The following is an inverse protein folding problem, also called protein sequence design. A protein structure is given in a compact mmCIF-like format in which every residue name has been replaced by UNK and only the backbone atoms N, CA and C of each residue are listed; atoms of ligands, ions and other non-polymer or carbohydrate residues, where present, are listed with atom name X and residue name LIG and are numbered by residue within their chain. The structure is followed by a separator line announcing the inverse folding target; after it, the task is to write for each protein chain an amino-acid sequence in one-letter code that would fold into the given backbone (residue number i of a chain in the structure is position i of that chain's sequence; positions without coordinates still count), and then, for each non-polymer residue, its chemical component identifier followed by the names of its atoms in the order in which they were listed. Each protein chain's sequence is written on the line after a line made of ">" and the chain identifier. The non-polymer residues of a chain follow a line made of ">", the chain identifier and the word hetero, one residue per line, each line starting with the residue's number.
data_IF_621728622437
#
_entry.id   IF_621728622437
#
_cell.length_a   1.000
_cell.length_b   1.000
_cell.length_c   1.000
_cell.angle_alpha   90.00
_cell.angle_beta   90.00
_cell.angle_gamma   90.00
#
_symmetry.space_group_name_H-M   'P 1'
#
loop_
_entity.id
_entity.type
_entity.pdbx_description
1 polymer ?
#
# COMPACT_ATOMS: atom_id res chain seq x y z
N UNK A 1 -23.11 -27.10 15.12
CA UNK A 1 -21.90 -27.42 13.99
C UNK A 1 -21.35 -26.27 14.22
N UNK A 2 -20.33 -25.99 14.56
CA UNK A 2 -19.36 -25.11 14.75
C UNK A 2 -18.96 -24.40 13.56
N UNK A 3 -19.75 -23.53 12.62
CA UNK A 3 -19.23 -23.57 11.18
C UNK A 3 -17.60 -22.92 11.22
N UNK A 4 -16.64 -23.99 10.94
CA UNK A 4 -15.40 -23.47 11.57
C UNK A 4 -14.59 -22.63 10.24
N UNK A 5 -15.34 -22.69 9.11
CA UNK A 5 -15.17 -21.30 7.84
C UNK A 5 -15.05 -19.97 8.18
N UNK A 6 -16.44 -19.99 9.25
CA UNK A 6 -16.60 -18.60 9.37
C UNK A 6 -15.87 -17.70 10.31
N UNK A 7 -15.52 -18.68 11.08
CA UNK A 7 -14.47 -18.48 12.45
C UNK A 7 -13.46 -17.82 11.81
N UNK A 8 -12.57 -18.79 10.68
CA UNK A 8 -11.39 -18.54 10.06
C UNK A 8 -11.83 -16.95 9.15
N UNK A 9 -12.93 -16.80 9.47
CA UNK A 9 -13.20 -14.63 8.30
C UNK A 9 -13.27 -13.79 9.77
N UNK A 10 -13.16 -14.35 10.41
CA UNK A 10 -13.59 -12.70 11.65
C UNK A 10 -12.10 -11.99 11.79
N UNK A 11 -12.84 -10.98 11.85
CA UNK A 11 -12.30 -9.81 11.50
C UNK A 11 -11.97 -9.20 12.80
N UNK A 12 -10.81 -8.28 13.08
CA UNK A 12 -10.40 -7.82 14.14
C UNK A 12 -11.43 -7.39 15.29
N UNK A 13 -11.69 -7.99 16.77
CA UNK A 13 -12.97 -7.15 16.98
C UNK A 13 -13.03 -5.49 17.66
N UNK A 14 -11.81 -5.67 17.67
CA UNK A 14 -10.99 -3.74 17.92
C UNK A 14 -11.55 -3.06 17.12
N UNK A 15 -10.97 -2.80 15.81
CA UNK A 15 -11.49 -2.68 14.78
C UNK A 15 -13.12 -2.55 14.27
N UNK A 16 -13.91 -3.76 14.59
CA UNK A 16 -15.29 -3.73 14.04
C UNK A 16 -15.97 -2.67 15.47
N UNK A 17 -15.60 -3.03 16.85
CA UNK A 17 -16.11 -2.04 17.73
C UNK A 17 -16.10 -0.78 17.74
N UNK A 18 -14.73 -0.27 17.08
CA UNK A 18 -14.40 0.86 16.92
C UNK A 18 -15.34 1.39 15.55
N UNK A 19 -15.57 1.14 14.71
CA UNK A 19 -16.49 1.13 13.51
C UNK A 19 -17.82 1.34 13.72
N UNK A 20 -18.50 0.60 14.83
CA UNK A 20 -19.43 0.52 15.23
C UNK A 20 -19.87 1.25 15.91
N UNK A 21 -18.80 2.01 17.04
CA UNK A 21 -18.78 3.25 18.03
C UNK A 21 -19.04 4.33 17.08
N UNK A 22 -18.17 4.58 15.96
CA UNK A 22 -17.92 5.59 15.03
C UNK A 22 -19.59 6.07 14.51
N UNK A 23 -19.64 4.61 13.83
CA UNK A 23 -21.51 4.74 13.14
C UNK A 23 -22.60 5.00 14.19
N UNK A 24 -22.51 4.62 15.27
CA UNK A 24 -23.57 5.32 16.30
C UNK A 24 -23.16 6.50 17.53
N UNK A 25 -22.28 6.98 17.17
CA UNK A 25 -22.26 8.22 17.59
C UNK A 25 -21.41 8.25 19.50
N UNK A 26 -21.71 9.41 20.19
CA UNK A 26 -20.89 9.36 21.54
C UNK A 26 -22.27 9.05 22.88
N UNK A 27 -23.22 8.74 22.20
CA UNK A 27 -24.26 8.62 23.18
C UNK A 27 -24.75 7.10 22.98
N UNK A 28 -24.73 6.53 22.14
CA UNK A 28 -25.13 4.95 21.66
C UNK A 28 -24.54 4.30 21.83
N UNK A 29 -24.92 2.85 23.08
CA UNK A 29 -24.20 1.72 23.35
C UNK A 29 -24.90 0.80 22.69
N UNK A 30 -24.13 -0.20 22.24
CA UNK A 30 -24.56 -1.87 21.57
C UNK A 30 -23.82 -2.37 22.50
N UNK A 31 -24.74 -3.84 22.77
CA UNK A 31 -23.90 -4.89 23.47
C UNK A 31 -23.06 -5.30 22.90
N UNK A 32 -22.17 -6.64 23.63
CA UNK A 32 -20.98 -7.51 23.27
C UNK A 32 -21.82 -8.79 22.19
N UNK A 33 -23.06 -8.60 22.24
CA UNK A 33 -23.61 -9.90 21.69
C UNK A 33 -23.80 -9.27 20.25
N UNK A 34 -24.44 -8.18 20.29
CA UNK A 34 -24.85 -7.38 18.83
C UNK A 34 -23.13 -7.33 17.94
N UNK A 35 -22.29 -6.59 18.88
CA UNK A 35 -21.23 -6.57 18.33
C UNK A 35 -20.50 -8.14 17.25
N UNK A 36 -20.64 -9.11 18.00
CA UNK A 36 -20.76 -10.23 17.48
C UNK A 36 -21.00 -10.15 16.39
N UNK A 37 -22.64 -10.57 16.61
CA UNK A 37 -23.14 -10.45 15.09
C UNK A 37 -22.71 -9.55 14.54
N UNK A 38 -23.03 -8.39 14.36
CA UNK A 38 -21.85 -7.64 12.94
C UNK A 38 -20.93 -8.20 12.90
N UNK A 39 -20.13 -8.66 13.44
CA UNK A 39 -18.77 -9.00 12.98
C UNK A 39 -19.11 -10.48 12.41
N UNK A 40 -19.58 -11.11 12.71
CA UNK A 40 -19.81 -12.34 11.15
C UNK A 40 -20.72 -12.11 10.27
N UNK A 41 -21.42 -10.96 10.49
CA UNK A 41 -22.29 -10.55 9.00
C UNK A 41 -21.37 -9.80 8.25
N UNK A 42 -20.61 -9.37 8.56
CA UNK A 42 -19.52 -8.82 8.25
C UNK A 42 -18.54 -9.89 7.18
N UNK A 43 -18.60 -10.84 8.02
CA UNK A 43 -17.34 -12.02 7.21
C UNK A 43 -19.06 -12.45 6.02
N UNK A 44 -19.72 -12.68 6.20
CA UNK A 44 -20.86 -12.81 5.20
C UNK A 44 -21.10 -12.12 4.28
N UNK A 45 -21.49 -10.72 4.47
CA UNK A 45 -21.76 -9.96 3.28
C UNK A 45 -20.09 -9.88 2.07
N UNK A 46 -19.18 -9.78 2.49
CA UNK A 46 -17.59 -9.96 2.11
C UNK A 46 -17.58 -11.37 1.03
N UNK A 47 -18.14 -12.56 1.64
CA UNK A 47 -18.56 -13.72 0.74
C UNK A 47 -19.89 -13.71 0.14
N UNK A 48 -21.00 -12.57 0.02
CA UNK A 48 -22.12 -12.90 -0.77
C UNK A 48 -21.45 -11.74 -1.73
N UNK A 49 -21.01 -10.94 -1.53
CA UNK A 49 -20.42 -9.72 -2.46
C UNK A 49 -19.43 -10.57 -3.63
N UNK A 50 -19.08 -11.25 -3.07
CA UNK A 50 -17.30 -12.13 -3.63
C UNK A 50 -18.03 -13.21 -4.60
N UNK A 51 -18.99 -13.61 -3.86
CA UNK A 51 -20.21 -14.65 -4.92
C UNK A 51 -20.73 -13.97 -6.05
N UNK A 52 -21.77 -12.40 -5.98
CA UNK A 52 -22.37 -12.36 -7.15
C UNK A 52 -21.06 -11.82 -7.90
N UNK A 53 -19.76 -11.49 -7.81
CA UNK A 53 -19.29 -10.41 -8.64
C UNK A 53 -18.54 -11.60 -9.08
N UNK A 54 -18.05 -12.68 -8.95
CA UNK A 54 -17.79 -14.10 -9.45
C UNK A 54 -18.67 -14.22 -10.03
N UNK A 55 -19.72 -14.10 -10.45
CA UNK A 55 -20.74 -14.53 -10.87
C UNK A 55 -21.11 -13.78 -12.45
N UNK A 56 -20.61 -12.45 -11.92
CA UNK A 56 -20.51 -11.60 -13.21
C UNK A 56 -19.20 -11.94 -13.95
N UNK A 57 -18.10 -12.04 -13.50
CA UNK A 57 -17.09 -12.19 -13.87
C UNK A 57 -16.88 -13.55 -14.95
N UNK A 58 -17.32 -14.57 -14.04
CA UNK A 58 -17.82 -15.74 -15.05
C UNK A 58 -18.76 -15.48 -16.22
N UNK A 59 -19.51 -15.01 -16.01
CA UNK A 59 -20.82 -14.54 -17.02
C UNK A 59 -19.71 -13.89 -18.62
N UNK A 60 -19.27 -13.35 -18.06
CA UNK A 60 -18.14 -12.24 -19.09
C UNK A 60 -17.24 -12.99 -19.43
N UNK A 61 -16.86 -14.15 -19.03
CA UNK A 61 -16.00 -15.31 -19.55
C UNK A 61 -14.43 -15.12 -18.58
N UNK A 62 -14.90 -14.14 -17.64
CA UNK A 62 -13.29 -14.03 -17.06
C UNK A 62 -12.89 -14.90 -16.18
N UNK A 63 -11.63 -15.16 -15.70
CA UNK A 63 -10.95 -15.25 -14.44
C UNK A 63 -10.93 -14.40 -13.51
N UNK A 64 -10.75 -13.46 -13.89
CA UNK A 64 -10.47 -12.12 -12.60
C UNK A 64 -11.46 -11.28 -12.22
N UNK A 65 -11.72 -11.18 -11.39
CA UNK A 65 -12.57 -9.67 -10.72
C UNK A 65 -12.08 -8.34 -11.57
N UNK A 66 -12.72 -7.65 -12.10
CA UNK A 66 -12.71 -6.47 -12.07
C UNK A 66 -13.47 -5.19 -11.12
N UNK A 67 -13.39 -4.24 -10.84
CA UNK A 67 -14.01 -3.14 -9.89
C UNK A 67 -15.45 -3.01 -10.25
N UNK A 68 -15.73 -3.29 -11.71
CA UNK A 68 -16.84 -3.16 -12.54
C UNK A 68 -17.70 -4.24 -11.84
N UNK A 69 -17.32 -5.33 -11.47
CA UNK A 69 -18.06 -6.74 -11.15
C UNK A 69 -18.27 -6.47 -9.58
N UNK A 70 -17.93 -5.68 -8.89
CA UNK A 70 -18.01 -5.65 -7.43
C UNK A 70 -19.07 -4.78 -7.34
N UNK A 71 -19.18 -3.03 -8.32
CA UNK A 71 -20.42 -2.51 -8.64
C UNK A 71 -21.45 -2.67 -8.74
N UNK A 72 -21.41 -3.78 -9.76
CA UNK A 72 -22.51 -4.61 -10.08
C UNK A 72 -23.41 -5.45 -8.97
N UNK A 73 -21.99 -5.94 -8.25
CA UNK A 73 -22.95 -7.13 -7.30
C UNK A 73 -23.39 -5.98 -5.79
N UNK A 74 -23.07 -4.92 -5.65
CA UNK A 74 -23.51 -4.10 -4.79
C UNK A 74 -24.63 -3.38 -5.25
N UNK A 75 -24.92 -3.41 -6.60
CA UNK A 75 -26.48 -3.38 -6.37
C UNK A 75 -27.58 -4.15 -6.83
N UNK A 76 -26.86 -5.30 -7.23
CA UNK A 76 -27.70 -6.63 -6.96
C UNK A 76 -28.16 -6.82 -5.35
N UNK A 77 -27.02 -6.46 -4.15
CA UNK A 77 -27.44 -6.59 -2.86
C UNK A 77 -27.92 -5.44 -2.44
N UNK A 78 -28.42 -4.21 -3.57
CA UNK A 78 -29.29 -3.31 -2.58
C UNK A 78 -28.15 -2.36 -1.94
N UNK A 79 -26.73 -2.02 -2.23
CA UNK A 79 -26.19 -1.39 -1.46
C UNK A 79 -25.59 -0.19 -2.11
N UNK A 80 -26.54 0.14 -2.62
CA UNK A 80 -26.36 1.45 -3.93
C UNK A 80 -25.38 2.51 -2.88
N UNK A 81 -25.82 3.00 -1.97
CA UNK A 81 -25.59 3.83 -0.94
C UNK A 81 -23.47 3.64 -0.52
N UNK A 82 -23.38 2.48 -0.92
CA UNK A 82 -22.25 2.05 -1.01
C UNK A 82 -21.07 2.91 -2.16
N UNK A 83 -21.80 2.53 -3.53
CA UNK A 83 -21.05 2.64 -4.59
C UNK A 83 -20.15 3.83 -5.04
N UNK A 84 -21.12 5.05 -4.29
CA UNK A 84 -20.50 6.18 -4.57
C UNK A 84 -19.42 6.58 -3.78
N UNK A 85 -19.52 6.06 -2.55
CA UNK A 85 -18.20 6.80 -1.74
C UNK A 85 -16.99 5.34 -2.12
N UNK A 86 -17.43 4.59 -2.65
CA UNK A 86 -16.74 3.66 -2.88
C UNK A 86 -15.74 3.64 -4.38
N UNK A 87 -16.13 4.54 -5.08
CA UNK A 87 -15.75 5.15 -6.11
C UNK A 87 -15.03 6.46 -6.20
N UNK A 88 -15.28 6.81 -5.13
CA UNK A 88 -14.20 8.11 -4.71
C UNK A 88 -12.97 7.47 -4.09
N UNK A 89 -13.10 6.27 -3.19
CA UNK A 89 -11.78 6.12 -2.88
C UNK A 89 -10.95 5.24 -3.98
N UNK A 90 -12.14 4.63 -4.92
CA UNK A 90 -11.16 3.67 -6.06
C UNK A 90 -10.53 4.90 -6.29
N UNK A 91 -10.48 6.23 -6.89
CA UNK A 91 -10.08 6.97 -7.80
C UNK A 91 -8.80 7.90 -6.82
N UNK A 92 -8.68 7.79 -5.42
CA UNK A 92 -7.80 8.52 -4.88
C UNK A 92 -6.67 7.21 -4.56
N UNK A 93 -7.30 5.96 -4.50
CA UNK A 93 -6.51 5.04 -4.26
C UNK A 93 -5.67 5.04 -6.15
N UNK A 94 -5.97 5.33 -7.32
CA UNK A 94 -5.48 5.20 -8.75
C UNK A 94 -4.41 6.25 -8.37
N UNK A 95 -4.71 7.56 -7.74
CA UNK A 95 -4.62 8.78 -8.10
C UNK A 95 -2.66 9.02 -6.96
N UNK A 96 -2.96 8.31 -5.96
CA UNK A 96 -1.88 7.78 -4.95
C UNK A 96 -0.92 7.04 -5.36
N UNK A 97 -1.37 5.65 -6.22
CA UNK A 97 -0.13 4.45 -5.91
C UNK A 97 -0.04 5.69 -7.73
N UNK A 98 -0.43 6.10 -8.66
CA UNK A 98 0.56 7.22 -9.38
C UNK A 98 1.77 7.52 -8.74
N UNK A 99 1.25 8.61 -7.67
CA UNK A 99 2.17 9.52 -7.44
C UNK A 99 3.63 8.31 -6.45
N UNK A 100 2.95 7.42 -5.79
CA UNK A 100 3.90 6.40 -5.57
C UNK A 100 5.00 6.19 -6.28
N UNK A 101 4.45 5.45 -7.50
CA UNK A 101 5.04 5.18 -8.69
C UNK A 101 6.16 6.18 -9.18
N UNK A 102 5.78 7.17 -9.88
CA UNK A 102 6.55 8.37 -10.11
C UNK A 102 7.73 9.02 -8.75
N UNK A 103 7.63 8.98 -7.82
CA UNK A 103 8.37 8.71 -6.27
C UNK A 103 9.71 7.54 -6.50
N UNK A 104 9.04 6.74 -6.75
CA UNK A 104 10.08 5.77 -6.68
C UNK A 104 10.87 5.33 -7.74
N UNK A 105 10.64 6.24 -9.20
CA UNK A 105 11.34 6.04 -10.03
C UNK A 105 12.21 7.82 -10.02
N UNK A 106 11.90 8.78 -9.76
CA UNK A 106 12.73 9.72 -9.25
C UNK A 106 14.10 9.32 -8.17
N UNK A 107 13.30 8.85 -7.39
CA UNK A 107 14.71 7.97 -6.47
C UNK A 107 15.57 7.10 -7.32
N UNK A 108 15.13 6.42 -7.75
CA UNK A 108 15.67 5.36 -8.61
C UNK A 108 16.75 6.29 -9.80
N UNK A 109 16.49 7.05 -10.34
CA UNK A 109 17.03 7.91 -11.17
C UNK A 109 18.38 8.95 -10.68
N UNK A 110 17.78 9.46 -9.32
CA UNK A 110 18.91 9.94 -8.26
C UNK A 110 19.89 9.08 -8.25
N UNK A 111 19.46 8.12 -7.40
CA UNK A 111 20.49 7.14 -7.18
C UNK A 111 21.53 6.53 -8.49
N UNK A 112 20.92 6.36 -9.74
CA UNK A 112 21.70 5.96 -10.76
C UNK A 112 22.75 7.21 -11.47
N UNK A 113 22.26 8.17 -10.80
CA UNK A 113 23.15 10.04 -11.20
C UNK A 113 24.27 10.17 -10.24
N UNK A 114 23.89 9.44 -9.00
CA UNK A 114 24.79 9.92 -7.89
C UNK A 114 26.01 8.25 -8.30
N UNK A 115 25.81 7.19 -8.70
CA UNK A 115 26.85 6.27 -8.38
C UNK A 115 27.75 6.67 -10.02
N UNK A 116 27.05 7.05 -11.06
CA UNK A 116 27.72 7.72 -12.12
C UNK A 116 29.21 8.90 -11.72
N UNK A 117 28.62 9.51 -10.57
CA UNK A 117 29.97 10.91 -10.93
C UNK A 117 31.28 10.26 -9.70
N UNK A 118 30.87 8.94 -9.14
CA UNK A 118 31.89 8.49 -8.17
C UNK A 118 32.93 7.21 -8.48
N UNK A 119 33.14 6.97 -10.38
CA UNK A 119 33.56 5.71 -10.89
C UNK A 119 34.33 5.67 -11.48
N UNK A 120 34.76 7.86 -12.07
CA UNK A 120 36.32 7.54 -13.22
C UNK A 120 36.96 9.29 -12.25
N UNK A 121 38.41 8.08 -11.66
CA UNK A 121 39.33 9.07 -11.85
C UNK A 121 40.54 8.12 -11.22
N UNK A 122 40.52 6.84 -11.83
CA UNK A 122 42.33 6.03 -11.97
C UNK A 122 43.15 6.38 -12.68
N UNK A 123 43.59 7.85 -12.42
CA UNK A 123 44.93 8.48 -13.82
C UNK A 123 46.56 8.65 -12.00
N UNK A 124 46.94 7.84 -12.44
CA UNK A 124 47.81 7.62 -11.65
C UNK A 124 48.93 8.48 -12.23
N UNK A 125 49.15 10.10 -12.53
CA UNK A 125 50.15 10.47 -12.72
C UNK A 125 51.36 10.51 -11.60
N UNK A 126 52.19 10.13 -12.18
CA UNK A 126 53.41 9.66 -11.57
C UNK A 126 54.35 11.24 -12.32
N UNK A 127 54.46 12.71 -11.34
CA UNK A 127 55.30 13.45 -11.89
C UNK A 127 56.62 14.14 -11.16
N UNK A 128 57.86 14.33 -11.91
CA UNK A 128 58.93 14.46 -11.47
C UNK A 128 59.54 15.06 -10.50
N UNK A 129 60.40 14.43 -9.79
CA UNK A 129 61.49 15.55 -8.93
C UNK A 129 61.70 16.69 -9.55
N UNK A 130 61.99 17.85 -8.20
CA UNK A 130 62.76 18.66 -8.33
C UNK A 130 64.16 18.69 -7.03
N UNK A 131 64.79 18.59 -7.88
CA UNK A 131 66.18 18.63 -6.71
C UNK A 131 66.45 20.08 -6.24
N UNK A 132 67.18 20.28 -5.22
CA UNK A 132 67.89 21.77 -4.87
C UNK A 132 67.53 22.61 -4.23
N UNK A 133 66.96 22.62 -3.05
CA UNK A 133 66.92 23.53 -1.77
C UNK A 133 68.39 23.30 -1.22
N UNK A 134 68.76 24.30 -1.49
CA UNK A 134 70.45 24.60 -1.39
C UNK A 134 70.85 24.02 0.41
N UNK A 135 71.61 23.48 0.34
CA UNK A 135 72.53 23.44 1.80
C UNK A 135 73.47 25.22 1.89
N UNK A 136 72.86 26.03 2.80
CA UNK A 136 74.40 26.51 2.58
C UNK A 136 75.26 26.04 4.50
N UNK A 137 76.34 26.37 4.44
CA UNK A 137 77.49 25.48 4.99
C UNK A 137 77.44 26.37 6.19
N UNK A 138 77.77 25.41 7.11
CA UNK A 138 78.23 25.53 8.38
C UNK A 138 79.60 24.55 8.91
N UNK A 139 80.62 24.71 8.63
CA UNK A 139 81.50 24.47 8.92
C UNK A 139 82.33 24.48 10.05
N UNK A 140 82.33 23.33 11.60
CA UNK A 140 82.53 23.21 12.88
C UNK A 140 84.31 24.14 12.83
N UNK A 141 84.52 24.59 13.63
CA UNK A 141 85.38 24.11 14.86
C UNK A 141 85.01 24.36 16.31
#
# INVERSE_FOLDING_TARGET
>A
MTDTKIEDLRLPPTVVSRIVDKAIGPTGRVSKEARTAIARAASVFILNITSYANDYAVTKKRKTLSPEDIFQALQVIECDHVVTPLMEELEAWKTNKAHRSEETKKRKAEKKATTRTSGEDGSFTIAPSEEMRLRTPENEP
#
